data_IF_631573719973
#
_entry.id   IF_631573719973
#
_cell.length_a   1.000
_cell.length_b   1.000
_cell.length_c   1.000
_cell.angle_alpha   90.00
_cell.angle_beta   90.00
_cell.angle_gamma   90.00
#
_symmetry.space_group_name_H-M   'P 1'
#
loop_
_entity.id
_entity.type
_entity.pdbx_description
1 polymer ?
#
# COMPACT_ATOMS: atom_id res chain seq x y z
N UNK A 1 -13.58 8.30 20.32
CA UNK A 1 -13.20 8.39 19.06
C UNK A 1 -12.96 9.77 18.63
N UNK A 2 -11.80 10.52 18.43
CA UNK A 2 -11.64 11.57 17.60
C UNK A 2 -11.38 11.21 16.03
N UNK A 3 -12.19 10.94 15.31
CA UNK A 3 -12.54 10.62 13.96
C UNK A 3 -12.01 11.59 13.02
N UNK A 4 -11.55 13.09 13.11
CA UNK A 4 -10.68 13.51 12.66
C UNK A 4 -8.91 13.77 12.82
N UNK A 5 -8.77 13.40 13.80
CA UNK A 5 -7.44 12.62 14.02
C UNK A 5 -7.23 11.55 13.73
N UNK A 6 -7.81 10.08 13.53
CA UNK A 6 -8.00 9.59 12.84
C UNK A 6 -8.00 9.56 11.47
N UNK A 7 -8.83 10.42 10.78
CA UNK A 7 -8.63 10.23 9.14
C UNK A 7 -7.74 11.21 8.81
N UNK A 8 -6.77 12.20 9.75
CA UNK A 8 -5.72 12.83 9.13
C UNK A 8 -4.38 11.86 9.23
N UNK A 9 -4.72 10.90 10.28
CA UNK A 9 -3.29 9.82 10.55
C UNK A 9 -3.03 8.97 9.63
N UNK A 10 -3.98 8.54 9.13
CA UNK A 10 -4.86 7.83 7.77
C UNK A 10 -4.26 8.07 6.74
N UNK A 11 -4.37 9.56 6.71
CA UNK A 11 -4.09 10.06 4.97
C UNK A 11 -3.18 10.56 5.19
N UNK A 12 -2.05 10.87 6.24
CA UNK A 12 -0.68 11.26 6.35
C UNK A 12 0.21 9.32 6.17
N UNK A 13 -0.59 8.27 7.18
CA UNK A 13 0.31 7.04 7.07
C UNK A 13 0.19 6.52 5.56
N UNK A 14 -0.77 6.57 4.58
CA UNK A 14 -0.94 6.23 3.08
C UNK A 14 -0.02 7.16 2.42
N UNK A 15 -0.11 8.26 2.33
CA UNK A 15 1.08 9.08 1.69
C UNK A 15 2.44 8.89 2.09
N UNK A 16 2.87 9.10 3.51
CA UNK A 16 4.09 8.48 3.84
C UNK A 16 4.72 7.54 3.17
N UNK A 17 3.91 6.55 3.34
CA UNK A 17 3.77 5.13 2.58
C UNK A 17 4.71 5.27 1.15
N UNK A 18 3.97 5.58 0.64
CA UNK A 18 4.20 6.17 -0.69
C UNK A 18 6.03 6.77 -0.98
N UNK A 19 5.57 7.78 -0.44
CA UNK A 19 7.19 9.04 -0.49
C UNK A 19 8.00 8.10 0.25
N UNK A 20 8.36 7.99 0.67
CA UNK A 20 9.23 7.56 2.08
C UNK A 20 8.79 6.37 2.89
N UNK A 21 8.88 5.20 2.73
CA UNK A 21 8.06 4.31 3.50
C UNK A 21 9.18 3.91 5.27
N UNK A 22 10.19 3.78 4.69
CA UNK A 22 11.53 3.72 5.85
C UNK A 22 11.63 4.55 6.87
N UNK A 23 10.74 5.95 6.71
CA UNK A 23 10.72 7.29 7.52
C UNK A 23 9.43 6.46 8.46
N UNK A 24 8.25 6.56 7.95
CA UNK A 24 7.30 6.14 8.26
C UNK A 24 7.65 4.26 9.47
N UNK A 25 7.86 3.69 9.17
CA UNK A 25 8.34 2.33 9.77
C UNK A 25 9.40 2.80 10.83
N UNK A 26 10.52 3.86 10.92
CA UNK A 26 10.87 4.33 11.77
C UNK A 26 10.43 5.22 13.39
N UNK A 27 9.22 6.03 12.51
CA UNK A 27 8.81 6.74 13.62
C UNK A 27 7.61 5.87 13.88
N UNK A 28 7.21 4.95 13.96
CA UNK A 28 6.00 4.30 13.97
C UNK A 28 6.74 2.94 15.05
N UNK A 29 7.91 2.88 14.64
CA UNK A 29 8.66 1.95 16.01
C UNK A 29 9.27 2.62 17.25
N UNK A 30 9.69 4.50 16.57
CA UNK A 30 10.21 5.42 17.78
C UNK A 30 9.10 5.56 18.44
N UNK A 31 8.09 6.06 18.45
CA UNK A 31 6.62 6.35 19.03
C UNK A 31 5.87 5.49 20.31
N UNK A 32 5.79 5.90 21.23
CA UNK A 32 5.39 5.18 22.59
C UNK A 32 3.45 5.54 22.55
N UNK A 33 3.02 4.50 22.85
CA UNK A 33 1.22 5.34 23.44
C UNK A 33 0.48 4.71 22.17
N UNK A 34 -0.81 5.30 22.21
CA UNK A 34 -2.04 4.86 21.46
C UNK A 34 -2.80 5.85 21.37
N UNK A 35 -2.73 6.37 20.56
CA UNK A 35 -3.64 7.21 20.23
C UNK A 35 -4.92 7.10 18.88
N UNK A 36 -5.59 8.18 18.38
CA UNK A 36 -6.07 8.03 17.12
C UNK A 36 -5.73 8.46 16.00
N UNK A 37 -4.64 9.23 16.37
CA UNK A 37 -3.85 10.22 15.10
C UNK A 37 -2.84 8.74 14.81
N UNK A 38 -2.30 7.76 16.03
CA UNK A 38 -1.55 6.96 15.77
C UNK A 38 -2.05 5.56 15.17
N UNK A 39 -2.77 5.39 15.35
CA UNK A 39 -3.57 4.36 14.57
C UNK A 39 -4.21 4.83 13.42
N UNK A 40 -4.60 5.44 13.05
CA UNK A 40 -4.74 6.22 11.72
C UNK A 40 -3.42 5.91 10.63
N UNK A 41 -2.42 6.60 11.44
CA UNK A 41 -1.54 6.58 10.98
C UNK A 41 -0.88 4.97 10.40
N UNK A 42 -1.14 3.97 11.69
CA UNK A 42 -0.65 2.70 10.98
C UNK A 42 -1.66 1.75 10.15
N UNK A 43 -2.70 2.44 10.31
CA UNK A 43 -3.85 1.55 9.08
C UNK A 43 -4.12 2.16 7.67
N UNK A 44 -3.33 3.54 7.55
CA UNK A 44 -2.96 4.28 6.62
C UNK A 44 -1.84 3.42 5.52
N UNK A 45 -0.87 3.22 6.59
CA UNK A 45 0.21 2.68 6.00
C UNK A 45 0.24 0.84 5.43
N UNK A 46 -0.51 0.45 6.27
CA UNK A 46 -1.14 -0.97 6.13
C UNK A 46 -2.26 -1.02 4.56
N UNK A 47 -2.79 0.17 4.67
CA UNK A 47 -3.78 0.01 3.52
C UNK A 47 -2.74 0.39 2.29
N UNK A 48 -2.11 1.17 2.43
CA UNK A 48 -1.06 1.57 1.10
C UNK A 48 0.19 0.00 0.76
N UNK A 49 0.42 -0.73 1.97
CA UNK A 49 1.05 -1.98 1.57
C UNK A 49 0.54 -3.32 0.96
N UNK A 50 -0.83 -2.90 1.39
CA UNK A 50 -2.18 -4.29 0.74
C UNK A 50 -2.26 -3.79 -0.68
N UNK A 51 -2.10 -2.34 -0.98
CA UNK A 51 -2.92 -2.09 -2.63
C UNK A 51 -1.43 -2.17 -3.31
N UNK A 52 -0.42 -2.23 -2.69
CA UNK A 52 0.71 -2.50 -3.45
C UNK A 52 0.95 -4.17 -3.91
N UNK A 53 0.64 -4.92 -2.37
CA UNK A 53 0.65 -6.13 -2.93
C UNK A 53 0.05 -6.90 -3.75
N UNK A 54 -1.72 -5.97 -4.21
CA UNK A 54 -2.22 -6.32 -4.86
C UNK A 54 -2.46 -6.31 -6.42
N UNK A 55 -1.09 -4.84 -6.18
CA UNK A 55 -1.26 -4.49 -7.32
C UNK A 55 0.56 -5.69 -8.75
N UNK A 56 0.78 -5.35 -7.52
CA UNK A 56 2.30 -6.33 -8.01
C UNK A 56 1.67 -7.93 -8.99
N UNK A 57 0.19 -8.54 -7.69
CA UNK A 57 -0.24 -10.25 -7.65
C UNK A 57 -1.34 -9.54 -9.82
N UNK A 58 -1.51 -8.57 -9.42
CA UNK A 58 -2.09 -8.03 -10.72
C UNK A 58 -1.77 -7.93 -12.08
N UNK A 59 -0.62 -7.41 -11.67
CA UNK A 59 0.37 -7.28 -12.97
C UNK A 59 0.73 -8.39 -13.09
N UNK A 60 1.46 -9.36 -12.22
CA UNK A 60 1.53 -10.79 -12.61
C UNK A 60 0.97 -11.29 -13.40
N UNK A 61 -0.61 -11.72 -12.89
CA UNK A 61 -1.93 -11.68 -13.54
C UNK A 61 -1.77 -11.51 -15.34
N UNK A 62 -2.03 -10.28 -15.26
CA UNK A 62 -1.71 -9.47 -16.72
C UNK A 62 -0.98 -9.95 -17.49
N UNK A 63 0.51 -9.82 -17.09
CA UNK A 63 2.16 -10.29 -17.91
C UNK A 63 1.53 -11.89 -18.64
N UNK A 64 0.98 -12.71 -17.54
CA UNK A 64 1.00 -13.99 -18.65
C UNK A 64 -0.07 -13.87 -19.49
N UNK A 65 -0.81 -13.65 -19.27
CA UNK A 65 -2.09 -13.04 -20.61
C UNK A 65 -2.01 -12.91 -21.61
N UNK A 66 -1.18 -12.02 -21.63
CA UNK A 66 -0.44 -11.13 -22.97
C UNK A 66 0.77 -12.00 -23.75
N UNK A 67 1.30 -13.20 -22.93
CA UNK A 67 2.28 -14.00 -23.37
C UNK A 67 1.51 -15.09 -24.12
N UNK A 68 0.48 -15.66 -23.69
CA UNK A 68 -0.79 -16.69 -24.71
C UNK A 68 -1.03 -16.24 -25.80
N UNK A 69 -1.28 -14.84 -26.32
CA UNK A 69 -1.55 -14.09 -27.11
C UNK A 69 -0.95 -14.35 -28.95
N UNK A 70 0.76 -13.96 -28.61
CA UNK A 70 1.65 -13.81 -29.44
C UNK A 70 1.64 -15.31 -29.92
N UNK A 71 1.72 -16.55 -29.88
CA UNK A 71 2.02 -17.84 -29.66
C UNK A 71 1.47 -18.32 -30.47
N UNK A 72 0.26 -17.82 -31.50
CA UNK A 72 -0.91 -18.23 -32.31
C UNK A 72 -0.93 -17.91 -33.55
N UNK A 73 0.02 -17.32 -34.12
CA UNK A 73 0.07 -16.68 -35.90
C UNK A 73 1.26 -16.99 -36.56
N UNK A 74 1.89 -18.09 -36.09
CA UNK A 74 3.05 -18.64 -36.80
C UNK A 74 2.95 -20.03 -37.38
N UNK A 75 2.46 -20.05 -38.23
CA UNK A 75 1.65 -21.79 -38.96
C UNK A 75 0.20 -21.25 -39.91
N UNK A 76 0.98 -20.92 -41.13
CA UNK A 76 0.51 -21.37 -42.48
C UNK A 76 1.83 -21.46 -43.09
#
# INVERSE_FOLDING_TARGET
MDEEKYTEGFNNGYFLSEIEPGMLEKLLSGTQGENEYLQGLKDGHLEYKKEAQMNKIREHYESKNTKSRDGKDAGR
#
